data_IF_674432557079
#
_entry.id   IF_674432557079
#
_cell.length_a   1.000
_cell.length_b   1.000
_cell.length_c   1.000
_cell.angle_alpha   90.00
_cell.angle_beta   90.00
_cell.angle_gamma   90.00
#
_symmetry.space_group_name_H-M   'P 1'
#
loop_
_entity.id
_entity.type
_entity.pdbx_description
1 polymer ?
#
# COMPACT_ATOMS: atom_id res chain seq x y z
N UNK A 1 -20.04 -20.26 -6.19
CA UNK A 1 -19.31 -19.11 -6.28
C UNK A 1 -20.35 -18.03 -5.78
N UNK A 2 -20.20 -17.23 -4.59
CA UNK A 2 -21.11 -16.72 -4.29
C UNK A 2 -20.75 -15.03 -3.34
N UNK A 3 -19.97 -15.46 -3.05
CA UNK A 3 -18.88 -14.35 -1.74
C UNK A 3 -17.97 -13.09 -2.51
N UNK A 4 -17.01 -13.95 -3.30
CA UNK A 4 -15.99 -13.19 -4.02
C UNK A 4 -16.36 -11.88 -4.41
N UNK A 5 -17.26 -11.36 -5.13
CA UNK A 5 -17.50 -10.20 -5.92
C UNK A 5 -17.69 -9.10 -4.53
N UNK A 6 -18.75 -9.86 -3.55
CA UNK A 6 -18.84 -8.57 -2.32
C UNK A 6 -18.40 -8.93 -1.55
N UNK A 7 -17.43 -9.60 -1.42
CA UNK A 7 -16.10 -9.30 -0.39
C UNK A 7 -15.04 -8.25 -0.95
N UNK A 8 -14.88 -8.39 -2.45
CA UNK A 8 -13.54 -7.48 -2.94
C UNK A 8 -14.22 -6.24 -2.87
N UNK A 9 -15.61 -6.32 -2.93
CA UNK A 9 -16.57 -4.43 -3.25
C UNK A 9 -16.68 -3.74 -2.00
N UNK A 10 -16.17 -5.10 -1.09
CA UNK A 10 -16.36 -4.52 0.96
C UNK A 10 -14.93 -3.95 0.94
N UNK A 11 -14.01 -4.88 0.47
CA UNK A 11 -12.32 -4.54 0.30
C UNK A 11 -11.80 -3.27 -0.03
N UNK A 12 -12.21 -3.13 -1.33
CA UNK A 12 -12.21 -1.74 -2.32
C UNK A 12 -12.91 -0.46 -1.09
N UNK A 13 -13.93 -0.68 -0.86
CA UNK A 13 -14.24 0.26 0.27
C UNK A 13 -13.19 0.90 1.25
N UNK A 14 -12.54 -0.29 2.26
CA UNK A 14 -12.27 0.03 3.07
C UNK A 14 -11.11 0.36 2.78
N UNK A 15 -10.28 0.02 1.37
CA UNK A 15 -9.08 0.47 1.15
C UNK A 15 -9.09 2.17 0.99
N UNK A 16 -10.11 3.06 0.65
CA UNK A 16 -10.80 4.07 0.31
C UNK A 16 -10.14 4.53 1.77
N UNK A 17 -11.15 3.86 2.48
CA UNK A 17 -10.87 4.68 4.01
C UNK A 17 -9.87 4.75 4.51
N UNK A 18 -8.80 3.57 4.49
CA UNK A 18 -7.29 3.35 4.69
C UNK A 18 -6.96 4.79 4.28
N UNK A 19 -7.10 4.90 3.41
CA UNK A 19 -6.00 5.98 2.33
C UNK A 19 -6.33 7.26 2.74
N UNK A 20 -7.94 7.63 2.51
CA UNK A 20 -8.35 8.68 3.36
C UNK A 20 -7.86 9.15 4.33
N UNK A 21 -7.70 8.12 5.57
CA UNK A 21 -7.26 8.38 6.89
C UNK A 21 -5.51 8.05 7.33
N UNK A 22 -4.82 7.83 6.15
CA UNK A 22 -3.51 7.13 6.00
C UNK A 22 -3.31 6.26 7.05
N UNK A 23 -4.42 5.53 7.23
CA UNK A 23 -4.43 4.05 7.82
C UNK A 23 -3.84 3.34 6.96
N UNK A 24 -2.57 2.07 7.78
CA UNK A 24 -2.35 0.69 7.49
C UNK A 24 -2.61 -0.16 7.65
N UNK A 25 -3.15 -1.03 6.77
CA UNK A 25 -4.32 -2.07 6.92
C UNK A 25 -3.24 -3.52 6.66
N UNK A 26 -2.03 -4.02 7.46
CA UNK A 26 -1.28 -5.47 7.77
C UNK A 26 -2.18 -6.30 8.04
N UNK A 27 -1.82 -7.85 7.67
CA UNK A 27 -2.72 -8.51 7.39
C UNK A 27 -1.31 -10.06 7.73
N UNK A 28 -1.92 -10.71 9.01
CA UNK A 28 -0.96 -11.77 9.05
C UNK A 28 -1.89 -12.75 9.32
N UNK A 29 -1.99 -14.09 8.53
CA UNK A 29 -2.31 -14.82 8.41
C UNK A 29 -2.31 -16.35 8.80
N UNK A 30 -2.68 -17.22 9.43
CA UNK A 30 -1.60 -18.63 9.94
C UNK A 30 -3.40 -19.81 9.73
N UNK A 31 -3.26 -20.56 9.00
CA UNK A 31 -4.02 -21.09 8.44
C UNK A 31 -3.27 -22.13 7.69
N UNK A 32 -3.68 -23.51 7.93
CA UNK A 32 -4.30 -24.32 6.69
C UNK A 32 -4.92 -24.63 5.44
N UNK A 33 -6.04 -23.53 5.55
CA UNK A 33 -7.00 -23.57 4.38
C UNK A 33 -6.92 -21.82 3.93
N UNK A 34 -7.37 -21.69 3.36
CA UNK A 34 -7.50 -20.28 2.28
C UNK A 34 -8.21 -19.49 3.58
N UNK A 35 -7.76 -17.97 3.62
CA UNK A 35 -8.01 -16.90 4.35
C UNK A 35 -9.03 -15.85 4.02
N UNK A 36 -8.79 -16.06 2.66
CA UNK A 36 -9.91 -15.06 1.72
C UNK A 36 -8.54 -13.58 1.34
N UNK A 37 -7.23 -14.06 1.56
CA UNK A 37 -6.55 -13.46 0.53
C UNK A 37 -6.29 -12.44 -0.46
N UNK A 38 -7.26 -13.14 -1.30
CA UNK A 38 -7.30 -12.53 -2.92
C UNK A 38 -8.41 -11.65 -2.29
N UNK A 39 -9.49 -11.48 -1.72
CA UNK A 39 -10.68 -10.83 -2.06
C UNK A 39 -9.96 -9.25 -1.00
N UNK A 40 -9.36 -9.64 0.14
CA UNK A 40 -8.46 -8.52 0.97
C UNK A 40 -7.31 -8.19 0.59
N UNK A 41 -6.56 -8.40 -0.72
CA UNK A 41 -5.61 -8.08 -1.61
C UNK A 41 -5.20 -6.42 -1.39
N UNK A 42 -6.22 -6.49 -2.35
CA UNK A 42 -6.34 -4.87 -2.69
C UNK A 42 -6.31 -3.70 -1.87
N UNK A 43 -7.13 -4.34 -0.35
CA UNK A 43 -6.93 -3.54 0.53
C UNK A 43 -5.51 -2.93 1.37
N UNK A 44 -5.02 -4.33 1.26
CA UNK A 44 -3.42 -4.30 2.31
C UNK A 44 -3.40 -3.69 0.87
N UNK A 45 -2.72 -3.66 -0.10
CA UNK A 45 -1.63 -3.53 -1.42
C UNK A 45 -1.78 -2.00 -1.35
N UNK A 46 -3.09 -1.02 -1.38
CA UNK A 46 -3.40 0.23 -1.72
C UNK A 46 -2.47 1.17 -0.17
N UNK A 47 -3.30 0.02 1.01
CA UNK A 47 -2.48 1.14 1.83
C UNK A 47 -1.01 0.92 2.31
N UNK A 48 0.03 0.07 1.63
CA UNK A 48 1.36 -0.05 1.98
C UNK A 48 1.54 -1.11 2.70
N UNK A 49 0.21 -2.03 3.51
CA UNK A 49 0.48 -2.94 4.36
C UNK A 49 0.95 -4.11 4.10
N UNK A 50 1.20 -5.09 5.11
CA UNK A 50 2.23 -6.47 5.05
C UNK A 50 0.96 -7.32 4.42
N UNK A 51 0.68 -8.22 3.68
CA UNK A 51 0.42 -9.25 3.33
C UNK A 51 1.18 -10.65 3.95
N UNK A 52 1.20 -11.30 5.41
CA UNK A 52 1.94 -12.62 5.49
C UNK A 52 1.03 -13.52 5.86
N UNK A 53 1.33 -14.53 4.74
CA UNK A 53 0.43 -15.79 4.80
C UNK A 53 1.42 -17.06 5.20
N UNK A 54 1.12 -18.20 6.30
CA UNK A 54 1.79 -19.26 6.89
C UNK A 54 0.70 -19.98 7.49
N UNK A 55 1.30 -21.08 8.22
CA UNK A 55 0.34 -22.25 8.33
C UNK A 55 -0.06 -21.86 9.74
N UNK A 56 1.07 -22.04 11.04
CA UNK A 56 1.09 -21.98 12.22
C UNK A 56 1.43 -20.55 12.29
N UNK A 57 1.12 -19.43 13.65
CA UNK A 57 1.72 -17.91 13.81
C UNK A 57 3.22 -18.80 14.89
N UNK A 58 3.49 -20.52 15.40
CA UNK A 58 4.50 -20.87 16.29
C UNK A 58 5.47 -20.93 15.31
N UNK A 59 5.15 -21.03 13.81
CA UNK A 59 6.77 -21.09 13.18
C UNK A 59 7.89 -20.18 13.31
N UNK A 60 8.73 -20.12 13.31
CA UNK A 60 10.40 -19.27 13.33
C UNK A 60 10.24 -18.65 12.58
N UNK A 61 9.66 -18.82 11.03
CA UNK A 61 9.80 -18.12 9.67
C UNK A 61 8.02 -16.64 10.21
N UNK A 62 7.86 -17.11 10.72
CA UNK A 62 6.54 -16.02 11.28
C UNK A 62 6.79 -15.08 12.16
N UNK A 63 7.39 -15.74 13.29
CA UNK A 63 8.42 -14.73 14.36
C UNK A 63 9.54 -13.94 13.89
N UNK A 64 9.70 -14.32 13.36
CA UNK A 64 10.94 -13.72 12.42
C UNK A 64 10.55 -12.56 11.05
N UNK A 65 9.73 -12.93 10.77
CA UNK A 65 9.09 -12.22 9.96
C UNK A 65 8.49 -10.64 10.56
N UNK A 66 7.64 -11.25 11.87
CA UNK A 66 7.29 -10.13 12.46
C UNK A 66 7.94 -9.16 13.52
N UNK A 67 9.24 -9.99 13.51
CA UNK A 67 10.48 -9.14 14.65
C UNK A 67 11.09 -8.01 13.23
N UNK A 68 10.97 -8.29 12.12
CA UNK A 68 11.88 -7.69 10.73
C UNK A 68 10.66 -6.87 10.53
N UNK A 69 9.45 -6.36 10.70
CA UNK A 69 8.71 -5.75 10.06
C UNK A 69 9.10 -4.28 11.07
N UNK A 70 9.08 -4.68 12.63
CA UNK A 70 9.28 -3.85 13.80
C UNK A 70 10.74 -3.64 14.18
N UNK A 71 11.85 -3.56 13.00
CA UNK A 71 13.48 -3.46 13.09
C UNK A 71 13.30 -1.79 13.65
N UNK A 72 14.71 -1.65 14.25
CA UNK A 72 14.61 -0.19 14.81
C UNK A 72 16.25 0.15 13.99
N UNK A 73 16.18 1.28 14.13
CA UNK A 73 17.98 2.17 13.40
C UNK A 73 18.63 1.97 14.89
N UNK A 74 19.74 2.94 14.54
CA UNK A 74 20.45 2.95 15.98
C UNK A 74 20.18 3.52 17.00
N UNK A 75 19.28 4.45 17.03
CA UNK A 75 18.58 5.65 17.94
C UNK A 75 17.24 4.92 18.11
N UNK A 76 16.84 3.71 17.83
CA UNK A 76 16.13 2.84 18.48
C UNK A 76 14.33 3.33 18.10
N UNK A 77 14.31 4.11 16.78
CA UNK A 77 13.05 4.14 16.19
C UNK A 77 12.67 3.17 15.02
N UNK A 78 11.75 2.67 15.04
CA UNK A 78 10.69 1.81 14.08
C UNK A 78 11.59 2.64 12.44
N UNK A 79 11.52 1.27 11.54
CA UNK A 79 12.27 1.97 10.12
C UNK A 79 10.78 1.81 9.29
N UNK A 80 9.76 2.65 9.45
CA UNK A 80 8.91 2.80 9.13
C UNK A 80 8.24 4.29 9.38
N UNK A 81 7.82 4.84 7.99
CA UNK A 81 7.09 6.33 8.40
C UNK A 81 5.68 5.99 7.51
N UNK A 82 4.83 6.92 8.26
CA UNK A 82 3.90 7.08 7.65
C UNK A 82 3.41 8.21 7.27
N UNK A 83 1.96 8.17 6.34
CA UNK A 83 1.46 9.92 5.78
C UNK A 83 2.44 10.61 5.15
N UNK A 84 2.70 10.03 3.76
CA UNK A 84 3.90 10.04 2.98
C UNK A 84 3.48 10.88 1.92
N UNK A 85 3.55 12.06 1.63
CA UNK A 85 3.59 13.11 0.56
C UNK A 85 4.60 12.60 -0.65
N UNK A 86 4.23 12.28 -1.84
CA UNK A 86 5.67 12.16 -2.83
C UNK A 86 5.04 13.37 -4.01
N UNK A 87 5.80 14.10 -4.31
CA UNK A 87 5.31 15.31 -5.51
C UNK A 87 7.06 14.92 -5.95
N UNK A 88 6.53 15.08 -7.83
CA UNK A 88 7.45 14.76 -8.56
C UNK A 88 7.74 16.13 -9.47
N UNK A 89 9.00 16.41 -9.44
CA UNK A 89 9.13 18.35 -9.82
C UNK A 89 9.98 17.43 -11.50
N UNK A 90 9.61 17.98 -12.22
CA UNK A 90 10.46 17.74 -13.99
C UNK A 90 11.03 18.82 -14.76
N UNK A 91 11.77 18.47 -15.54
CA UNK A 91 11.95 19.83 -17.02
C UNK A 91 10.44 19.90 -17.68
N UNK A 92 10.53 20.97 -18.03
CA UNK A 92 9.20 21.04 -18.82
C UNK A 92 8.93 20.51 -20.34
N UNK A 93 10.11 20.31 -20.62
CA UNK A 93 9.90 19.05 -21.66
C UNK A 93 9.41 17.47 -21.34
N UNK A 94 9.68 17.55 -20.28
CA UNK A 94 8.97 15.56 -19.81
C UNK A 94 7.86 15.66 -18.98
N UNK A 95 6.77 15.14 -19.45
CA UNK A 95 4.92 15.11 -18.62
C UNK A 95 5.25 13.56 -17.93
N UNK A 96 4.45 13.36 -16.89
CA UNK A 96 4.27 12.53 -15.94
C UNK A 96 2.69 11.81 -16.59
N UNK A 97 2.66 10.53 -16.90
CA UNK A 97 1.73 9.59 -16.79
C UNK A 97 0.74 9.11 -15.94
N UNK A 98 1.80 9.35 -14.18
CA UNK A 98 1.05 8.89 -13.42
C UNK A 98 2.16 7.56 -13.09
N UNK A 99 1.77 6.94 -11.74
CA UNK A 99 2.59 5.98 -10.76
C UNK A 99 1.95 4.26 -10.43
N UNK A 100 3.17 3.69 -10.51
CA UNK A 100 2.15 2.13 -10.43
C UNK A 100 3.12 1.91 -8.62
N UNK A 101 2.27 1.57 -7.82
CA UNK A 101 2.01 1.54 -6.53
C UNK A 101 1.50 1.37 -5.43
N UNK A 102 1.60 1.49 -4.26
CA UNK A 102 0.72 1.93 -2.98
C UNK A 102 0.36 3.10 -2.93
N UNK A 103 -0.03 4.05 -3.99
CA UNK A 103 0.06 5.55 -3.81
C UNK A 103 -1.40 5.53 -4.26
N UNK A 104 -1.53 6.65 -3.86
CA UNK A 104 -3.34 7.40 -4.14
C UNK A 104 -2.67 9.01 -4.57
N UNK A 105 -3.28 8.73 -5.54
CA UNK A 105 -3.29 10.63 -6.82
C UNK A 105 -4.20 11.53 -6.15
N UNK A 106 -3.49 12.73 -5.87
CA UNK A 106 -4.34 13.83 -5.12
C UNK A 106 -4.89 14.63 -6.10
N UNK A 107 -5.32 14.42 -7.43
CA UNK A 107 -5.56 14.94 -8.48
C UNK A 107 -5.21 16.58 -8.69
N UNK A 108 -4.06 16.93 -8.26
CA UNK A 108 -3.78 17.88 -8.54
C UNK A 108 -2.76 18.02 -9.98
N UNK A 109 -3.14 18.94 -10.98
CA UNK A 109 -2.45 18.94 -12.14
C UNK A 109 -1.65 20.35 -12.72
N UNK A 110 -0.44 20.47 -13.13
CA UNK A 110 -0.15 21.60 -13.76
C UNK A 110 0.47 21.29 -15.37
N UNK A 111 1.25 22.05 -15.88
CA UNK A 111 1.84 21.91 -17.32
C UNK A 111 2.58 20.61 -16.78
N UNK A 112 3.35 19.70 -16.18
CA UNK A 112 4.05 18.26 -16.43
C UNK A 112 3.09 16.96 -16.34
N UNK A 113 1.78 17.35 -15.95
CA UNK A 113 0.97 15.95 -15.92
C UNK A 113 1.14 16.17 -17.52
N UNK A 114 0.53 14.67 -18.05
CA UNK A 114 0.22 14.53 -19.36
C UNK A 114 -1.21 14.10 -19.23
N UNK A 115 -1.65 14.55 -20.38
CA UNK A 115 -3.39 13.72 -20.93
C UNK A 115 -3.37 12.54 -20.86
N UNK A 116 -2.31 11.80 -21.12
CA UNK A 116 -2.25 10.02 -21.40
C UNK A 116 -1.98 9.80 -19.76
N UNK A 117 -3.30 9.25 -18.73
CA UNK A 117 -2.93 8.34 -17.87
C UNK A 117 -2.44 6.85 -17.72
N UNK A 118 -1.51 6.82 -16.43
CA UNK A 118 -0.91 5.27 -16.36
C UNK A 118 -1.17 5.04 -15.10
N UNK A 119 -1.55 4.06 -14.23
CA UNK A 119 -2.11 3.97 -13.68
C UNK A 119 -2.66 5.32 -12.30
N UNK A 120 -2.16 5.31 -11.29
CA UNK A 120 -2.48 6.24 -10.33
C UNK A 120 -2.25 7.51 -11.42
N UNK A 121 -2.51 7.91 -12.36
CA UNK A 121 -2.54 9.32 -13.11
C UNK A 121 -2.98 9.90 -12.84
N UNK A 122 -2.98 11.35 -13.74
CA UNK A 122 -3.86 12.59 -13.15
C UNK A 122 -2.95 13.66 -12.29
N UNK A 123 -1.27 13.52 -12.07
CA UNK A 123 -1.55 14.29 -11.04
C UNK A 123 0.18 14.42 -11.42
N UNK A 124 0.72 15.43 -10.31
CA UNK A 124 2.02 15.31 -10.27
C UNK A 124 2.70 14.86 -8.28
N UNK A 125 1.85 14.74 -7.55
CA UNK A 125 1.61 14.76 -6.24
C UNK A 125 0.43 13.36 -5.96
N UNK A 126 1.19 12.69 -4.84
CA UNK A 126 0.69 11.54 -4.31
C UNK A 126 0.54 11.17 -2.91
N UNK A 127 -0.13 10.83 -2.59
CA UNK A 127 -0.20 10.23 -0.83
C UNK A 127 0.32 8.55 -0.92
N UNK A 128 0.81 8.28 0.04
CA UNK A 128 0.33 7.03 0.39
C UNK A 128 0.69 6.89 2.18
N UNK A 129 0.09 6.03 2.81
CA UNK A 129 -0.43 5.65 4.09
C UNK A 129 1.04 5.17 4.79
N UNK A 130 2.05 4.76 3.40
CA UNK A 130 3.14 3.93 4.80
C UNK A 130 4.80 3.82 3.52
N UNK A 131 5.65 4.03 3.94
CA UNK A 131 6.49 3.27 2.92
C UNK A 131 7.80 2.97 4.08
N UNK A 132 8.48 2.26 3.55
CA UNK A 132 9.94 1.29 4.61
C UNK A 132 11.22 1.63 3.48
N UNK A 133 12.34 1.31 4.11
CA UNK A 133 13.27 1.97 3.00
C UNK A 133 13.52 0.37 2.02
N UNK A 134 12.62 -0.26 1.82
CA UNK A 134 12.21 -1.20 0.57
C UNK A 134 11.78 -0.48 -0.50
N UNK A 135 10.77 0.31 -0.36
CA UNK A 135 9.47 0.85 -0.95
C UNK A 135 10.59 1.34 -2.10
#
# INVERSE_FOLDING_TARGET
VSYYDKSCGFYKKLAKRLCDTSAVLDVFACSLDQVGAAELRYAVEMSGGFLLLGETFESEQFKKCLRHIFSRDADGNLSMYFDVSLEVVTTKDMRICGALGPVVSLKQKNDIVSETEIGEGGTYIWKTSTVTNKT
#
